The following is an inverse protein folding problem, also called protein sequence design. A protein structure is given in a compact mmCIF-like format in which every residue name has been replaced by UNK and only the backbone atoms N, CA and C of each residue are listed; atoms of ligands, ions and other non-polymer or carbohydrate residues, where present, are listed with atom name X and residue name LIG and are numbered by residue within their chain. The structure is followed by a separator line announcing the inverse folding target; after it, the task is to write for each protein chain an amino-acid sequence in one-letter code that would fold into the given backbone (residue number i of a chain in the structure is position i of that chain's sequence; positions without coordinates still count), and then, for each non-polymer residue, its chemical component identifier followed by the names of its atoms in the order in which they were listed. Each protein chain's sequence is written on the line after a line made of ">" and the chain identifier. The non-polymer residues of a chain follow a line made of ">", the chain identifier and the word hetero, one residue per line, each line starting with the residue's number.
data_IF_915936710276
#
_entry.id   IF_915936710276
#
_cell.length_a   1.000
_cell.length_b   1.000
_cell.length_c   1.000
_cell.angle_alpha   90.00
_cell.angle_beta   90.00
_cell.angle_gamma   90.00
#
_symmetry.space_group_name_H-M   'P 1'
#
loop_
_entity.id
_entity.type
_entity.pdbx_description
1 polymer ?
#
# COMPACT_ATOMS: atom_id res chain seq x y z
N UNK A 1 -15.24 11.18 29.05
CA UNK A 1 -15.47 10.87 30.55
C UNK A 1 -15.23 9.20 30.59
N UNK A 2 -13.70 8.97 31.80
CA UNK A 2 -13.83 7.47 32.39
C UNK A 2 -14.22 6.85 33.19
N UNK A 3 -14.78 5.54 33.84
CA UNK A 3 -15.35 4.80 34.87
C UNK A 3 -14.58 4.10 35.18
N UNK A 4 -14.04 3.85 36.26
CA UNK A 4 -13.49 2.90 36.73
C UNK A 4 -14.03 1.74 38.19
N UNK A 5 -13.98 0.98 38.09
CA UNK A 5 -14.16 -0.12 39.00
C UNK A 5 -12.95 -1.51 39.66
N UNK A 6 -12.24 -1.23 39.41
CA UNK A 6 -11.26 -2.12 39.48
C UNK A 6 -11.10 -2.58 40.92
N UNK A 7 -10.24 -3.52 41.20
CA UNK A 7 -10.00 -3.68 42.58
C UNK A 7 -9.16 -3.02 43.30
N UNK A 8 -8.08 -2.37 42.82
CA UNK A 8 -7.03 -1.45 43.18
C UNK A 8 -7.66 -0.02 43.51
N UNK A 9 -7.96 0.11 44.54
CA UNK A 9 -8.93 1.71 44.70
C UNK A 9 -7.46 2.57 45.73
N UNK A 10 -7.45 3.78 45.54
CA UNK A 10 -7.67 4.67 44.26
C UNK A 10 -7.27 4.30 43.07
N UNK A 11 -7.60 4.35 41.62
CA UNK A 11 -6.76 4.11 40.82
C UNK A 11 -5.63 4.64 40.56
N UNK A 12 -3.96 4.01 40.47
CA UNK A 12 -3.15 3.66 40.59
C UNK A 12 -2.38 4.83 39.90
N UNK A 13 -2.73 4.49 38.59
CA UNK A 13 -1.92 5.17 37.16
C UNK A 13 -2.25 6.72 36.77
N UNK A 14 -1.49 7.15 35.98
CA UNK A 14 -1.67 8.13 34.98
C UNK A 14 -2.89 8.51 34.53
N UNK A 15 -3.99 9.71 34.22
CA UNK A 15 -4.60 9.47 33.78
C UNK A 15 -4.29 10.60 32.32
N UNK A 16 -3.17 10.73 32.34
CA UNK A 16 -2.56 11.43 31.32
C UNK A 16 -1.82 10.62 30.32
N UNK A 17 -2.34 10.52 29.37
CA UNK A 17 -2.11 9.42 28.36
C UNK A 17 -0.46 9.32 27.69
N UNK A 18 -0.20 11.13 27.67
CA UNK A 18 1.42 11.32 27.20
C UNK A 18 2.09 10.57 28.43
N UNK A 19 1.71 10.37 29.64
CA UNK A 19 2.75 9.69 30.69
C UNK A 19 2.80 8.16 30.20
N UNK A 20 1.80 7.49 29.51
CA UNK A 20 2.12 6.28 29.06
C UNK A 20 3.61 6.34 27.79
N UNK A 21 4.19 7.29 27.19
CA UNK A 21 4.85 7.40 26.33
C UNK A 21 6.30 6.97 27.22
N UNK A 22 7.12 6.04 26.55
CA UNK A 22 8.96 6.04 26.83
C UNK A 22 9.55 7.44 27.59
N UNK A 23 8.94 8.51 26.50
CA UNK A 23 9.84 9.76 27.02
C UNK A 23 8.34 10.71 27.38
N UNK A 24 7.76 11.14 28.33
CA UNK A 24 6.44 11.58 28.25
C UNK A 24 7.05 13.31 28.15
N UNK A 25 8.39 13.38 28.38
CA UNK A 25 8.59 15.28 28.39
C UNK A 25 8.62 15.13 26.76
N UNK A 26 9.36 14.72 26.04
CA UNK A 26 9.44 14.70 24.75
C UNK A 26 8.04 14.40 24.08
N UNK A 27 6.69 13.29 24.45
CA UNK A 27 5.54 13.46 24.00
C UNK A 27 4.87 15.33 24.73
N UNK A 28 4.98 15.54 25.46
CA UNK A 28 4.38 16.72 26.26
C UNK A 28 4.60 17.62 25.27
N UNK A 29 6.06 17.79 24.62
CA UNK A 29 6.43 18.63 23.40
C UNK A 29 6.08 18.89 22.24
N UNK A 30 6.22 17.68 21.88
CA UNK A 30 5.23 17.09 20.42
C UNK A 30 3.88 17.74 20.19
N UNK A 31 2.90 16.83 21.80
CA UNK A 31 1.66 16.78 21.26
C UNK A 31 0.69 18.04 21.98
N UNK A 32 1.68 18.95 22.89
CA UNK A 32 0.99 20.16 23.26
C UNK A 32 0.95 21.71 22.72
N UNK A 33 2.23 21.21 21.39
CA UNK A 33 1.91 22.44 20.50
C UNK A 33 1.08 22.04 19.07
N UNK A 34 1.14 22.93 18.44
CA UNK A 34 0.47 22.36 17.23
C UNK A 34 1.07 21.64 16.52
N UNK A 35 0.48 20.71 16.05
CA UNK A 35 1.11 20.11 14.62
C UNK A 35 2.05 20.19 14.00
N UNK A 36 3.29 20.08 13.74
CA UNK A 36 3.74 20.27 12.25
C UNK A 36 3.31 19.61 11.07
N UNK A 37 3.13 20.55 10.29
CA UNK A 37 1.95 20.19 9.09
C UNK A 37 3.29 20.73 8.21
N UNK A 38 3.27 19.14 7.15
CA UNK A 38 4.38 19.10 6.20
C UNK A 38 3.42 19.62 4.81
N UNK A 39 3.41 20.90 4.14
CA UNK A 39 2.29 21.14 2.78
C UNK A 39 3.28 20.68 1.99
N UNK A 40 3.16 19.50 1.34
CA UNK A 40 4.08 18.49 0.25
C UNK A 40 3.86 19.68 -0.69
N UNK A 41 2.72 20.04 -0.53
CA UNK A 41 2.01 20.57 -2.36
C UNK A 41 2.82 21.74 -2.67
N UNK A 42 3.07 22.83 -1.57
CA UNK A 42 4.09 23.76 -1.79
C UNK A 42 5.72 23.51 -1.96
N UNK A 43 6.15 22.52 -1.85
CA UNK A 43 7.65 21.66 -2.28
C UNK A 43 8.21 21.68 -2.65
N UNK A 44 9.06 21.70 -3.87
CA UNK A 44 9.33 22.20 -5.16
C UNK A 44 9.81 20.21 -5.36
N UNK A 45 9.43 20.00 -6.70
CA UNK A 45 10.05 18.85 -7.21
C UNK A 45 11.30 18.54 -7.10
N UNK A 46 11.97 19.47 -7.36
CA UNK A 46 13.68 19.29 -7.38
C UNK A 46 13.95 19.51 -5.92
N UNK A 47 13.65 20.26 -5.08
CA UNK A 47 13.89 19.77 -3.30
C UNK A 47 13.01 18.20 -2.93
N UNK A 48 11.95 18.12 -2.85
CA UNK A 48 11.45 16.66 -2.82
C UNK A 48 12.50 15.76 -3.18
N UNK A 49 12.92 15.67 -4.60
CA UNK A 49 13.81 14.69 -4.80
C UNK A 49 15.33 14.97 -3.86
N UNK A 50 15.67 15.05 -3.15
CA UNK A 50 16.74 15.61 -2.40
C UNK A 50 16.19 14.83 -0.66
N UNK A 51 14.94 14.46 -0.32
CA UNK A 51 14.67 13.93 0.92
C UNK A 51 14.75 12.03 0.90
N UNK A 52 15.67 12.08 -0.11
CA UNK A 52 16.14 10.84 -0.04
C UNK A 52 14.89 9.65 -0.02
N UNK A 53 14.92 8.94 0.80
CA UNK A 53 13.65 7.68 1.70
C UNK A 53 12.72 7.93 1.51
N UNK A 54 11.90 9.33 1.69
CA UNK A 54 10.58 9.73 1.85
C UNK A 54 10.23 9.98 0.57
N UNK A 55 11.37 10.45 -0.51
CA UNK A 55 10.70 11.42 -1.80
C UNK A 55 9.83 10.70 -2.79
N UNK A 56 10.05 9.40 -2.95
CA UNK A 56 9.43 9.29 -3.58
C UNK A 56 7.47 8.67 -3.19
N UNK A 57 7.18 8.71 -1.84
CA UNK A 57 5.78 8.67 -1.21
C UNK A 57 5.45 10.52 -1.34
N UNK A 58 6.47 11.13 -1.35
CA UNK A 58 6.27 13.01 -1.12
C UNK A 58 5.95 12.90 -2.57
N UNK A 59 6.73 12.43 -3.60
CA UNK A 59 6.22 13.05 -4.91
C UNK A 59 4.95 12.35 -5.48
N UNK A 60 4.69 11.17 -4.88
CA UNK A 60 3.09 10.30 -5.41
C UNK A 60 2.10 11.03 -4.55
N UNK A 61 2.36 11.43 -3.23
CA UNK A 61 1.31 12.17 -2.89
C UNK A 61 0.79 13.82 -3.14
N UNK A 62 2.32 14.49 -3.67
CA UNK A 62 2.04 15.57 -4.01
C UNK A 62 1.00 15.63 -4.98
N UNK A 63 1.27 14.36 -5.96
CA UNK A 63 1.05 14.61 -7.52
C UNK A 63 -0.46 13.34 -7.33
N UNK A 64 -0.85 12.88 -6.44
CA UNK A 64 -2.28 11.89 -6.06
C UNK A 64 -3.38 12.14 -7.14
N UNK A 65 -3.60 13.53 -7.15
CA UNK A 65 -4.18 14.46 -8.32
C UNK A 65 -4.12 14.16 -9.72
N UNK A 66 -3.01 13.93 -9.94
CA UNK A 66 -2.30 13.87 -11.54
C UNK A 66 -2.78 13.01 -12.00
N UNK A 67 -3.62 12.26 -12.66
CA UNK A 67 -3.97 11.46 -13.79
C UNK A 67 -2.96 10.60 -14.50
N UNK A 68 -2.00 11.16 -14.39
CA UNK A 68 -0.80 10.98 -15.45
C UNK A 68 0.66 11.46 -14.83
N UNK A 69 1.28 10.48 -14.22
CA UNK A 69 2.74 10.45 -14.05
C UNK A 69 3.91 10.85 -14.93
N UNK A 70 3.40 10.46 -16.27
CA UNK A 70 4.44 10.43 -16.98
C UNK A 70 5.01 11.84 -17.34
N UNK A 71 4.97 13.15 -17.17
CA UNK A 71 5.52 14.15 -16.60
C UNK A 71 6.25 13.89 -15.30
N UNK A 72 6.23 13.17 -14.48
CA UNK A 72 7.47 12.66 -13.50
C UNK A 72 8.33 12.11 -13.92
N UNK A 73 8.55 11.55 -14.94
CA UNK A 73 9.38 10.47 -14.83
C UNK A 73 11.17 10.57 -14.45
N UNK A 74 11.50 11.93 -15.34
CA UNK A 74 12.42 12.09 -14.99
C UNK A 74 12.82 12.22 -13.11
N UNK A 75 11.93 12.59 -12.34
CA UNK A 75 12.17 12.83 -11.18
C UNK A 75 11.98 11.29 -10.27
N UNK A 76 11.14 10.66 -10.69
CA UNK A 76 10.94 9.06 -10.40
C UNK A 76 12.23 8.84 -10.61
N UNK A 77 12.72 8.83 -12.19
CA UNK A 77 14.14 7.84 -12.17
C UNK A 77 15.05 8.24 -11.53
N UNK A 78 15.39 9.25 -10.87
CA UNK A 78 16.25 9.88 -9.90
C UNK A 78 16.08 9.12 -8.90
N UNK A 79 14.20 8.76 -8.40
CA UNK A 79 14.66 8.19 -7.07
C UNK A 79 14.80 6.89 -7.19
N UNK A 80 14.61 6.36 -8.56
CA UNK A 80 14.82 4.64 -8.41
C UNK A 80 16.05 4.13 -8.29
N UNK A 81 16.91 5.35 -9.37
CA UNK A 81 18.32 5.15 -9.80
C UNK A 81 19.61 4.86 -7.92
N UNK A 82 19.13 6.13 -7.62
CA UNK A 82 19.60 6.24 -6.27
C UNK A 82 19.27 5.18 -4.97
N UNK A 83 18.42 4.41 -5.72
CA UNK A 83 17.93 3.36 -4.51
C UNK A 83 17.11 3.97 -3.49
N UNK A 84 16.65 5.42 -3.28
CA UNK A 84 15.90 5.81 -2.06
C UNK A 84 14.85 5.15 -1.51
N UNK A 85 14.39 4.25 -2.68
CA UNK A 85 12.89 3.90 -3.02
C UNK A 85 13.28 1.68 -2.85
N UNK A 86 12.42 2.05 -1.61
CA UNK A 86 12.48 -0.21 -1.10
C UNK A 86 11.52 -0.64 -1.86
N UNK A 87 10.97 -1.85 -2.54
CA UNK A 87 10.21 -2.50 -3.06
C UNK A 87 8.60 -1.99 -2.48
N UNK A 88 8.55 -1.74 -1.40
CA UNK A 88 7.06 -1.41 -1.08
C UNK A 88 6.59 -0.40 -1.68
N UNK A 89 7.56 1.19 -1.68
CA UNK A 89 7.30 1.59 -1.96
C UNK A 89 7.43 2.44 -4.15
N UNK A 90 8.33 0.95 -4.25
CA UNK A 90 7.85 0.64 -5.83
C UNK A 90 7.00 0.39 -6.25
N UNK A 91 6.16 -0.59 -5.84
CA UNK A 91 5.15 -1.53 -5.40
C UNK A 91 3.87 -0.33 -5.16
N UNK A 92 3.72 0.63 -4.33
CA UNK A 92 2.92 1.90 -4.40
C UNK A 92 2.89 2.66 -5.18
N UNK A 93 3.76 3.09 -5.81
CA UNK A 93 3.86 3.68 -7.60
C UNK A 93 3.26 2.88 -8.65
N UNK A 94 3.69 1.82 -8.27
CA UNK A 94 3.24 1.07 -9.47
C UNK A 94 1.45 1.03 -9.52
N UNK A 95 1.07 0.18 -8.05
CA UNK A 95 -0.06 0.24 -7.83
C UNK A 95 -0.71 1.66 -7.86
N UNK A 96 -0.10 2.64 -7.78
CA UNK A 96 -0.83 4.41 -8.02
C UNK A 96 -1.38 4.70 -9.63
N UNK A 97 -0.20 3.93 -10.50
CA UNK A 97 0.01 4.06 -11.84
C UNK A 97 -1.76 3.23 -12.81
N UNK A 98 -2.07 2.07 -12.09
CA UNK A 98 -2.71 1.01 -12.04
C UNK A 98 -4.15 1.92 -11.87
N UNK A 99 -4.19 2.36 -10.51
CA UNK A 99 -5.57 2.41 -10.21
C UNK A 99 -5.63 3.71 -11.19
N UNK A 100 -5.27 4.47 -11.59
CA UNK A 100 -5.05 5.98 -12.35
C UNK A 100 -5.11 6.05 -13.40
N UNK A 101 -4.80 5.27 -14.18
CA UNK A 101 -4.40 4.48 -15.81
C UNK A 101 -5.54 4.12 -16.58
N UNK A 102 -5.29 3.15 -17.79
CA UNK A 102 -5.66 1.99 -18.00
C UNK A 102 -4.66 0.96 -18.39
N UNK A 103 -4.63 0.56 -18.85
CA UNK A 103 -3.49 -0.66 -19.24
C UNK A 103 -2.62 -0.02 -19.95
N UNK A 104 -3.18 0.55 -20.99
CA UNK A 104 -2.40 1.03 -22.06
C UNK A 104 -1.21 2.03 -21.68
N UNK A 105 -1.76 3.01 -20.56
CA UNK A 105 -0.96 4.09 -19.72
C UNK A 105 0.05 3.00 -18.43
N UNK A 106 -0.34 2.50 -18.32
CA UNK A 106 0.54 1.15 -17.31
C UNK A 106 1.44 0.63 -18.03
N UNK A 107 1.45 0.25 -19.25
CA UNK A 107 2.28 -0.39 -19.48
C UNK A 107 3.32 0.58 -20.63
N UNK A 108 2.95 1.73 -20.81
CA UNK A 108 3.98 2.92 -21.62
C UNK A 108 4.72 3.48 -20.26
N UNK A 109 4.23 3.53 -19.36
CA UNK A 109 4.96 3.71 -18.35
C UNK A 109 6.20 3.16 -17.73
N UNK A 110 5.65 1.45 -17.36
CA UNK A 110 6.45 1.06 -17.60
C UNK A 110 7.53 0.30 -18.09
N UNK A 111 7.80 0.58 -19.71
CA UNK A 111 8.29 0.54 -20.33
C UNK A 111 9.21 1.63 -20.64
N UNK A 112 9.14 2.79 -20.35
CA UNK A 112 9.54 4.05 -20.55
C UNK A 112 10.55 3.99 -19.22
N UNK A 113 10.08 3.88 -18.07
CA UNK A 113 10.92 3.38 -16.65
C UNK A 113 12.00 2.53 -16.80
N UNK A 114 11.63 0.92 -17.05
CA UNK A 114 12.62 -0.06 -17.81
C UNK A 114 13.63 0.54 -18.85
N UNK A 115 13.00 1.46 -19.96
CA UNK A 115 13.97 1.47 -20.98
C UNK A 115 15.22 2.62 -20.28
N UNK A 116 14.64 3.37 -19.56
CA UNK A 116 15.84 4.41 -18.76
C UNK A 116 16.76 4.10 -17.67
N UNK A 117 16.11 2.94 -17.25
CA UNK A 117 17.19 1.99 -16.02
C UNK A 117 17.32 0.84 -16.44
N UNK A 118 17.79 0.35 -17.24
CA UNK A 118 17.85 -1.04 -17.69
C UNK A 118 18.48 -2.43 -16.32
N UNK A 119 19.18 -1.63 -15.55
CA UNK A 119 19.75 -2.43 -14.40
C UNK A 119 18.89 -2.20 -13.46
N UNK A 120 17.44 -1.77 -13.25
CA UNK A 120 15.93 -2.02 -12.55
C UNK A 120 15.37 -2.84 -13.23
N UNK A 121 15.13 -3.34 -14.36
CA UNK A 121 14.33 -3.81 -14.93
C UNK A 121 13.62 -4.76 -14.27
N UNK A 122 14.16 -5.91 -13.90
CA UNK A 122 14.39 -7.43 -13.39
C UNK A 122 13.71 -7.21 -11.99
N UNK A 123 13.72 -5.94 -11.32
CA UNK A 123 13.33 -6.07 -9.87
C UNK A 123 11.67 -5.40 -10.06
N UNK A 124 11.86 -3.89 -10.91
CA UNK A 124 10.17 -3.49 -11.75
C UNK A 124 9.59 -4.35 -11.98
N UNK A 125 9.91 -5.31 -13.16
CA UNK A 125 9.27 -6.35 -13.76
C UNK A 125 8.89 -7.27 -12.36
N UNK A 126 9.45 -7.74 -11.62
CA UNK A 126 9.40 -8.71 -10.24
C UNK A 126 8.11 -8.74 -9.56
N UNK A 127 7.93 -6.46 -9.47
CA UNK A 127 7.52 -6.42 -8.28
C UNK A 127 5.64 -5.96 -9.09
N UNK A 128 5.81 -6.00 -10.70
CA UNK A 128 4.62 -5.60 -11.60
C UNK A 128 3.59 -7.08 -11.48
N UNK A 129 4.64 -8.07 -12.00
CA UNK A 129 4.42 -9.43 -11.92
C UNK A 129 3.52 -9.63 -11.37
N UNK A 130 4.41 -9.76 -9.71
CA UNK A 130 3.51 -10.05 -8.04
C UNK A 130 1.91 -9.51 -7.98
N UNK A 131 1.89 -8.20 -8.14
CA UNK A 131 0.84 -7.09 -8.72
C UNK A 131 -0.24 -7.67 -9.35
N UNK A 132 0.27 -8.18 -10.80
CA UNK A 132 -0.66 -9.05 -11.77
C UNK A 132 -1.61 -9.92 -11.42
N UNK A 133 -0.22 -10.89 -10.82
CA UNK A 133 -0.78 -12.57 -10.60
C UNK A 133 -1.52 -12.21 -9.05
N UNK A 134 -1.28 -11.22 -8.28
CA UNK A 134 -2.14 -11.05 -7.18
C UNK A 134 -3.63 -10.58 -7.55
N UNK A 135 -4.06 -10.06 -8.51
CA UNK A 135 -5.26 -9.31 -8.78
C UNK A 135 -5.70 -10.79 -9.63
N UNK A 136 -4.64 -11.02 -10.32
CA UNK A 136 -5.47 -12.79 -11.47
C UNK A 136 -6.06 -14.19 -10.25
N UNK A 137 -4.97 -13.86 -9.00
CA UNK A 137 -5.64 -14.76 -8.30
C UNK A 137 -6.72 -14.12 -7.25
N UNK A 138 -6.90 -13.18 -7.05
CA UNK A 138 -8.01 -13.04 -6.18
C UNK A 138 -9.11 -12.52 -7.29
N UNK A 139 -9.00 -11.99 -8.16
CA UNK A 139 -9.80 -12.71 -9.52
C UNK A 139 -10.53 -13.93 -9.09
N UNK A 140 -10.24 -15.02 -9.76
CA UNK A 140 -9.92 -16.40 -9.51
C UNK A 140 -10.74 -16.63 -8.69
N UNK A 141 -10.09 -16.79 -7.88
CA UNK A 141 -10.65 -16.80 -5.80
C UNK A 141 -12.02 -16.37 -6.08
N UNK A 142 -12.36 -15.00 -6.34
CA UNK A 142 -13.88 -14.08 -6.13
C UNK A 142 -14.62 -15.31 -7.23
N UNK A 143 -14.26 -15.42 -8.29
CA UNK A 143 -15.06 -16.63 -9.34
C UNK A 143 -15.26 -18.07 -8.91
N UNK A 144 -14.48 -18.31 -8.28
CA UNK A 144 -14.89 -19.79 -7.23
C UNK A 144 -15.76 -19.68 -5.98
N UNK A 145 -15.72 -18.79 -5.58
CA UNK A 145 -16.78 -18.34 -4.09
C UNK A 145 -17.77 -17.94 -4.19
N UNK A 146 -17.87 -17.33 -5.71
CA UNK A 146 -19.43 -17.23 -6.33
C UNK A 146 -19.78 -18.58 -6.78
N UNK A 147 -18.93 -19.30 -7.34
CA UNK A 147 -19.45 -20.75 -7.85
C UNK A 147 -19.87 -21.58 -6.56
N UNK A 148 -19.30 -21.62 -6.36
CA UNK A 148 -19.90 -22.36 -4.37
C UNK A 148 -21.05 -21.76 -3.46
N UNK A 149 -21.14 -20.15 -3.76
CA UNK A 149 -22.42 -19.60 -2.94
C UNK A 149 -23.52 -19.76 -3.75
N UNK A 150 -23.38 -19.75 -5.31
CA UNK A 150 -24.91 -20.46 -6.32
C UNK A 150 -24.57 -22.15 -6.64
N UNK A 151 -24.27 -22.64 -5.21
CA UNK A 151 -24.11 -23.99 -5.38
C UNK A 151 -23.61 -24.97 -6.94
N UNK A 152 -22.65 -24.48 -6.94
CA UNK A 152 -21.47 -25.13 -7.92
C UNK A 152 -21.43 -26.63 -6.97
N UNK A 153 -20.86 -27.23 -7.53
CA UNK A 153 -20.47 -28.51 -7.17
C UNK A 153 -18.74 -28.75 -6.70
N UNK A 154 -18.54 -28.63 -5.10
CA UNK A 154 -17.60 -28.50 -4.68
C UNK A 154 -16.46 -29.34 -5.18
N UNK A 155 -16.62 -30.62 -5.55
CA UNK A 155 -15.61 -31.87 -6.06
C UNK A 155 -15.49 -31.42 -7.54
N UNK A 156 -16.37 -31.18 -8.33
CA UNK A 156 -16.61 -30.75 -9.46
C UNK A 156 -15.48 -29.39 -9.68
N UNK A 157 -15.53 -28.58 -8.80
CA UNK A 157 -14.46 -27.13 -8.53
C UNK A 157 -13.22 -27.82 -8.52
N UNK A 158 -13.06 -28.83 -7.41
CA UNK A 158 -11.68 -29.32 -6.87
C UNK A 158 -10.95 -29.57 -8.07
N UNK A 159 -11.47 -30.76 -8.52
CA UNK A 159 -11.24 -31.17 -9.82
C UNK A 159 -10.77 -30.15 -11.16
N UNK A 160 -11.39 -29.21 -11.39
CA UNK A 160 -11.12 -28.44 -12.51
C UNK A 160 -9.78 -27.73 -12.16
N UNK A 161 -10.15 -26.94 -11.30
CA UNK A 161 -9.02 -26.09 -10.68
C UNK A 161 -7.80 -26.81 -10.10
N UNK A 162 -7.59 -27.94 -9.13
CA UNK A 162 -6.64 -28.18 -8.71
C UNK A 162 -6.43 -28.04 -7.66
N UNK A 163 -7.62 -27.50 -7.12
CA UNK A 163 -6.72 -26.95 -5.06
C UNK A 163 -6.94 -27.82 -4.52
N UNK A 164 -6.30 -27.80 -3.32
CA UNK A 164 -6.22 -28.82 -2.35
C UNK A 164 -7.33 -28.61 -1.51
N UNK A 165 -7.54 -29.74 -0.42
CA UNK A 165 -8.67 -29.42 0.31
C UNK A 165 -8.74 -28.25 1.40
N UNK A 166 -7.33 -27.71 1.73
CA UNK A 166 -7.29 -26.69 2.43
C UNK A 166 -7.70 -25.62 1.70
N UNK A 167 -7.20 -25.40 0.28
CA UNK A 167 -7.64 -24.03 -0.24
C UNK A 167 -9.39 -23.88 -0.78
N UNK A 168 -10.01 -25.64 -0.84
CA UNK A 168 -11.04 -24.97 -1.28
C UNK A 168 -11.72 -24.79 0.25
N UNK A 169 -11.48 -25.41 0.97
CA UNK A 169 -11.67 -25.10 2.61
C UNK A 169 -11.95 -23.28 2.77
N UNK A 170 -10.54 -22.76 2.16
CA UNK A 170 -10.32 -21.32 2.92
C UNK A 170 -11.87 -20.41 1.24
N UNK A 171 -12.17 -21.17 0.78
CA UNK A 171 -12.76 -20.34 -0.36
C UNK A 171 -14.02 -20.76 0.08
N UNK A 172 -14.52 -21.17 0.96
CA UNK A 172 -16.12 -21.49 1.78
C UNK A 172 -16.23 -20.17 2.69
N UNK A 173 -15.24 -19.50 2.97
CA UNK A 173 -15.09 -17.93 3.73
C UNK A 173 -15.63 -16.94 2.99
N UNK A 174 -16.58 -16.09 3.87
CA UNK A 174 -17.55 -15.00 2.62
C UNK A 174 -16.42 -14.20 2.43
N UNK A 175 -16.67 -14.15 1.29
CA UNK A 175 -15.85 -13.07 0.42
C UNK A 175 -15.65 -11.73 1.09
N UNK A 176 -14.10 -11.67 1.78
CA UNK A 176 -14.17 -10.15 2.45
C UNK A 176 -14.14 -8.85 1.48
N UNK A 177 -15.28 -8.00 2.31
CA UNK A 177 -15.90 -7.12 1.67
C UNK A 177 -15.22 -6.35 0.48
N UNK A 178 -15.21 -5.57 -0.30
CA UNK A 178 -14.27 -5.18 -1.03
C UNK A 178 -13.94 -3.95 -0.14
N UNK A 179 -12.87 -4.49 0.17
CA UNK A 179 -12.14 -3.45 1.38
C UNK A 179 -11.27 -2.43 -0.06
N UNK A 180 -11.89 -1.36 -0.49
CA UNK A 180 -11.14 -0.10 -1.19
C UNK A 180 -9.76 0.25 -0.69
N UNK A 181 -8.62 -0.11 -1.00
CA UNK A 181 -7.14 0.31 0.05
C UNK A 181 -7.25 -0.77 0.83
N UNK A 182 -7.10 -2.59 0.56
CA UNK A 182 -6.70 -3.01 1.55
C UNK A 182 -4.84 -3.35 1.37
N UNK A 183 -4.52 -2.68 0.54
CA UNK A 183 -2.85 -2.79 -0.30
C UNK A 183 -2.12 -1.63 1.04
N UNK A 184 -3.36 -0.68 1.29
CA UNK A 184 -2.31 0.73 2.25
C UNK A 184 -2.09 -0.17 3.72
N UNK A 185 -2.49 -1.34 3.80
CA UNK A 185 -2.28 -1.84 5.36
C UNK A 185 -1.00 -2.89 5.49
N UNK A 186 -0.37 -2.84 4.36
CA UNK A 186 1.06 -3.88 4.24
C UNK A 186 1.86 -2.80 4.04
#
# INVERSE_FOLDING_TARGET
>A
MLFYHGSRSPYPWSLCWLDEFADPTTARKLYNAAFPLVDVTVVPDDEIVQHRRVALLELIQKHIRQRDLMGLIDQLVVLLVTECANDSQITALLNYILLTGDEARFNEFISELTRRMPQHRERIMTIAERIHNDGYIKGEQRILRLLLQNGADPEWIQKITGLSAEQMQALRQPLPERERYSWLKS
#
